data_IF_645428682914
#
_entry.id   IF_645428682914
#
_cell.length_a   1.000
_cell.length_b   1.000
_cell.length_c   1.000
_cell.angle_alpha   90.00
_cell.angle_beta   90.00
_cell.angle_gamma   90.00
#
_symmetry.space_group_name_H-M   'P 1'
#
loop_
_entity.id
_entity.type
_entity.pdbx_description
1 polymer ?
#
# COMPACT_ATOMS: atom_id res chain seq x y z
N UNK A 1 -61.10 -28.90 21.04
CA UNK A 1 -62.81 -28.20 21.05
C UNK A 1 -62.72 -27.02 20.12
N UNK A 2 -63.18 -27.27 18.56
CA UNK A 2 -64.42 -26.87 18.55
C UNK A 2 -64.33 -25.05 18.40
N UNK A 3 -64.67 -23.91 17.38
CA UNK A 3 -65.24 -24.61 16.40
C UNK A 3 -64.79 -23.03 15.20
N UNK A 4 -64.95 -23.85 14.27
CA UNK A 4 -64.90 -22.89 12.75
C UNK A 4 -66.36 -21.94 13.05
N UNK A 5 -66.70 -21.05 12.78
CA UNK A 5 -67.77 -20.40 11.89
C UNK A 5 -67.05 -19.35 10.58
N UNK A 6 -68.07 -20.13 9.77
CA UNK A 6 -67.43 -19.89 8.07
C UNK A 6 -68.74 -18.82 7.90
N UNK A 7 -68.98 -17.59 7.04
CA UNK A 7 -70.35 -16.90 6.28
C UNK A 7 -70.00 -15.76 5.50
N UNK A 8 -69.91 -15.73 3.94
CA UNK A 8 -71.09 -15.52 3.20
C UNK A 8 -70.67 -13.97 3.45
N UNK A 9 -70.64 -12.97 1.88
CA UNK A 9 -70.84 -12.15 1.05
C UNK A 9 -72.35 -12.30 0.88
N UNK A 10 -72.78 -10.49 0.62
CA UNK A 10 -73.52 -10.17 -0.81
C UNK A 10 -72.92 -9.44 -1.56
N UNK A 11 -73.06 -9.19 -2.74
CA UNK A 11 -73.06 -8.09 -3.91
C UNK A 11 -74.05 -7.49 -3.51
N UNK A 12 -74.19 -6.00 -3.78
CA UNK A 12 -75.18 -5.24 -4.36
C UNK A 12 -74.37 -4.35 -5.46
N UNK A 13 -75.17 -4.40 -6.49
CA UNK A 13 -74.69 -3.34 -7.53
C UNK A 13 -75.76 -1.92 -7.24
N UNK A 14 -75.09 -0.70 -7.74
CA UNK A 14 -75.71 -0.01 -8.11
C UNK A 14 -75.94 1.39 -8.52
N UNK A 15 -75.49 2.06 -9.41
CA UNK A 15 -76.04 3.21 -10.21
C UNK A 15 -74.93 4.23 -10.19
N UNK A 16 -74.67 4.75 -11.30
CA UNK A 16 -73.97 6.36 -11.80
C UNK A 16 -75.13 7.04 -11.46
N UNK A 17 -74.31 8.43 -11.01
CA UNK A 17 -75.24 9.66 -11.30
C UNK A 17 -73.85 10.87 -11.21
N UNK A 18 -73.66 11.21 -12.18
CA UNK A 18 -72.85 12.04 -13.15
C UNK A 18 -73.47 13.58 -12.24
N UNK A 19 -72.37 14.06 -11.79
CA UNK A 19 -72.51 15.60 -11.31
C UNK A 19 -71.39 16.39 -11.74
N UNK A 20 -71.42 17.43 -12.48
CA UNK A 20 -70.52 18.22 -12.91
C UNK A 20 -70.56 18.97 -11.58
N UNK A 21 -68.59 19.56 -11.22
CA UNK A 21 -68.67 20.20 -10.93
C UNK A 21 -67.22 20.58 -10.99
N UNK A 22 -66.48 22.25 -11.11
CA UNK A 22 -65.51 22.39 -11.75
C UNK A 22 -63.93 22.20 -11.59
N UNK A 23 -63.52 22.44 -12.68
CA UNK A 23 -62.04 21.69 -12.20
C UNK A 23 -61.10 22.62 -11.85
N UNK A 24 -60.93 22.78 -10.67
CA UNK A 24 -59.22 23.52 -10.36
C UNK A 24 -57.91 22.82 -10.95
N UNK A 25 -57.48 24.47 -11.31
CA UNK A 25 -56.29 23.44 -12.26
C UNK A 25 -54.73 23.46 -10.60
N UNK A 26 -54.49 22.35 -10.41
CA UNK A 26 -53.41 21.55 -9.73
C UNK A 26 -52.17 22.22 -10.25
N UNK A 27 -51.29 23.05 -9.80
CA UNK A 27 -50.00 23.21 -10.03
C UNK A 27 -48.66 22.15 -10.66
N UNK A 28 -48.44 22.07 -12.17
CA UNK A 28 -47.75 21.32 -12.69
C UNK A 28 -46.34 21.48 -11.87
N UNK A 29 -45.85 20.47 -11.07
CA UNK A 29 -44.49 19.91 -10.17
C UNK A 29 -43.53 19.75 -11.26
N UNK A 30 -42.80 20.51 -12.24
CA UNK A 30 -42.17 20.45 -12.58
C UNK A 30 -40.92 19.05 -11.82
N UNK A 31 -40.28 18.37 -12.08
CA UNK A 31 -39.50 17.44 -11.61
C UNK A 31 -38.32 18.03 -12.49
N UNK A 32 -37.48 19.28 -11.50
CA UNK A 32 -36.25 19.05 -12.08
C UNK A 32 -35.15 17.75 -11.94
N UNK A 33 -34.77 17.07 -12.94
CA UNK A 33 -33.97 15.80 -13.16
C UNK A 33 -32.73 16.68 -13.10
N UNK A 34 -32.47 16.13 -11.48
CA UNK A 34 -31.09 16.78 -11.51
C UNK A 34 -30.08 15.74 -12.52
N UNK A 35 -29.44 16.38 -13.20
CA UNK A 35 -27.74 15.74 -14.09
C UNK A 35 -27.15 15.61 -13.36
N UNK A 36 -27.11 14.60 -12.42
CA UNK A 36 -25.72 14.41 -11.67
C UNK A 36 -24.47 14.09 -12.97
N UNK A 37 -23.74 15.38 -12.80
CA UNK A 37 -22.89 14.85 -14.56
C UNK A 37 -21.77 14.07 -13.54
N UNK A 38 -21.81 13.16 -14.51
CA UNK A 38 -20.50 12.17 -14.30
C UNK A 38 -19.27 13.04 -14.47
N UNK A 39 -18.15 13.14 -13.14
CA UNK A 39 -16.93 13.59 -13.85
C UNK A 39 -16.41 12.76 -14.94
N UNK A 40 -15.97 13.29 -15.84
CA UNK A 40 -14.92 12.59 -16.71
C UNK A 40 -14.22 11.65 -16.29
N UNK A 41 -14.41 10.39 -16.68
CA UNK A 41 -13.52 9.20 -16.47
C UNK A 41 -12.21 9.58 -16.83
N UNK A 42 -10.91 9.61 -16.29
CA UNK A 42 -10.02 10.61 -17.46
C UNK A 42 -9.23 9.11 -17.96
N UNK A 43 -9.73 8.78 -19.36
CA UNK A 43 -9.03 7.90 -19.90
C UNK A 43 -7.27 7.32 -20.04
N UNK A 44 -7.28 6.50 -19.70
CA UNK A 44 -6.32 5.68 -18.82
C UNK A 44 -5.18 6.29 -20.55
N UNK A 45 -4.20 7.07 -20.50
CA UNK A 45 -2.95 7.17 -21.52
C UNK A 45 -1.15 7.46 -21.50
N UNK A 46 -1.46 6.45 -20.32
CA UNK A 46 -0.02 6.42 -19.76
C UNK A 46 0.14 5.12 -18.89
N UNK A 47 1.20 4.39 -18.71
CA UNK A 47 1.65 3.60 -17.56
C UNK A 47 2.51 4.00 -16.76
N UNK A 48 1.96 3.57 -15.23
CA UNK A 48 1.81 3.02 -14.11
C UNK A 48 3.91 2.94 -14.22
N UNK A 49 4.73 3.55 -13.62
CA UNK A 49 6.18 3.11 -13.73
C UNK A 49 6.43 2.10 -12.34
N UNK A 50 5.16 2.71 -11.31
CA UNK A 50 5.34 1.57 -10.50
C UNK A 50 4.72 -0.06 -10.37
N UNK A 51 3.44 -0.17 -11.07
CA UNK A 51 2.58 -0.78 -11.30
C UNK A 51 2.78 -1.93 -12.96
N UNK A 52 3.39 -0.56 -14.05
CA UNK A 52 3.13 -1.57 -15.16
C UNK A 52 1.80 -1.51 -15.65
N UNK A 53 0.53 -0.73 -14.63
CA UNK A 53 -0.41 -0.81 -15.63
C UNK A 53 -1.17 0.51 -16.12
N UNK A 54 -2.09 0.39 -16.87
CA UNK A 54 -2.74 1.69 -17.38
C UNK A 54 -3.00 2.53 -16.36
N UNK A 55 -2.50 3.74 -16.63
CA UNK A 55 -2.89 4.77 -15.58
C UNK A 55 -3.43 6.15 -16.80
N UNK A 56 -4.03 7.37 -15.84
CA UNK A 56 -3.83 8.82 -16.49
C UNK A 56 -2.41 9.55 -16.49
N UNK A 57 -2.24 10.16 -17.55
CA UNK A 57 -1.00 10.73 -17.49
C UNK A 57 -0.70 11.68 -16.45
N UNK A 58 -1.82 11.98 -15.94
CA UNK A 58 -1.26 13.30 -14.31
C UNK A 58 -0.67 11.78 -13.25
N UNK A 59 -1.48 10.82 -13.12
CA UNK A 59 -0.91 9.67 -12.26
C UNK A 59 0.32 9.46 -12.65
N UNK A 60 0.83 8.96 -13.77
CA UNK A 60 2.10 8.81 -14.38
C UNK A 60 2.90 9.55 -13.74
N UNK A 61 2.62 10.77 -14.21
CA UNK A 61 3.72 11.91 -13.56
C UNK A 61 4.05 12.49 -12.28
N UNK A 62 3.01 11.84 -11.37
CA UNK A 62 2.42 12.40 -10.37
C UNK A 62 3.94 11.81 -9.31
N UNK A 63 4.64 12.15 -8.38
CA UNK A 63 5.45 11.50 -7.18
C UNK A 63 4.76 11.00 -6.47
N UNK A 64 4.69 9.92 -6.12
CA UNK A 64 3.93 9.16 -5.15
C UNK A 64 4.29 10.02 -3.90
N UNK A 65 3.63 9.11 -3.03
CA UNK A 65 3.38 9.57 -1.45
C UNK A 65 3.97 8.33 -0.74
N UNK A 66 4.82 7.83 0.15
CA UNK A 66 4.94 7.03 0.85
C UNK A 66 5.14 7.15 2.04
N UNK A 67 4.38 6.28 2.39
CA UNK A 67 3.48 6.20 4.34
C UNK A 67 3.94 5.23 5.02
N UNK A 68 4.69 5.90 6.40
CA UNK A 68 4.83 4.57 7.52
C UNK A 68 3.38 4.07 7.69
N UNK A 69 3.42 2.72 7.70
CA UNK A 69 2.10 2.21 8.06
C UNK A 69 2.75 0.98 9.51
N UNK A 70 1.66 1.05 10.21
CA UNK A 70 1.65 0.39 11.42
C UNK A 70 2.06 -1.28 10.89
N UNK A 71 2.16 -2.53 11.91
CA UNK A 71 2.31 -3.52 11.41
C UNK A 71 2.39 -4.28 12.58
N UNK A 72 1.93 -3.63 13.51
CA UNK A 72 1.52 -4.47 15.16
C UNK A 72 0.38 -4.97 15.02
N UNK A 73 -0.17 -6.13 15.63
CA UNK A 73 -1.69 -6.67 15.81
C UNK A 73 -2.81 -5.88 16.50
N UNK A 74 -1.86 -5.10 17.10
CA UNK A 74 -3.12 -4.05 17.41
C UNK A 74 -3.60 -2.96 16.61
N UNK A 75 -2.06 -2.91 15.58
CA UNK A 75 -2.93 -1.80 14.38
C UNK A 75 -2.84 -2.16 13.53
N UNK A 76 -3.67 -3.60 13.62
CA UNK A 76 -4.36 -3.87 11.94
C UNK A 76 -5.85 -4.39 12.36
N UNK A 77 -6.71 -4.28 11.23
CA UNK A 77 -6.39 -4.30 9.93
C UNK A 77 -5.82 -2.61 9.76
N UNK A 78 -4.81 -2.77 8.86
CA UNK A 78 -4.24 -1.12 8.34
C UNK A 78 -5.77 -0.42 7.41
N UNK A 79 -5.88 0.78 7.38
CA UNK A 79 -6.63 1.66 6.06
C UNK A 79 -5.75 1.80 4.28
N UNK A 80 -6.31 1.68 3.96
CA UNK A 80 -6.13 2.29 2.30
C UNK A 80 -4.53 0.99 1.83
N UNK A 81 -4.19 0.29 2.38
CA UNK A 81 -2.87 -0.66 2.25
C UNK A 81 -3.26 -0.93 0.49
N UNK A 82 -4.42 -1.73 0.43
CA UNK A 82 -4.44 -2.27 -0.76
C UNK A 82 -4.43 -1.19 -2.04
N UNK A 83 -4.60 -0.17 -1.62
CA UNK A 83 -4.04 0.72 -2.26
C UNK A 83 -3.05 1.28 -3.17
N UNK A 84 -1.69 0.64 -2.17
CA UNK A 84 -0.59 1.21 -2.06
C UNK A 84 -0.03 -0.02 -3.90
N UNK A 85 1.12 1.18 -4.51
CA UNK A 85 1.38 0.16 -5.47
C UNK A 85 2.69 -0.52 -5.10
N UNK A 86 3.39 -0.26 -4.30
CA UNK A 86 4.51 -0.44 -3.88
C UNK A 86 4.49 -0.92 -2.25
N UNK A 87 4.69 -1.89 -1.83
CA UNK A 87 4.61 -1.96 0.02
C UNK A 87 6.10 -3.18 0.32
N UNK A 88 6.67 -1.88 1.30
CA UNK A 88 7.75 -2.44 1.55
C UNK A 88 7.42 -2.93 2.87
N UNK A 89 7.97 -4.04 3.61
CA UNK A 89 7.94 -4.55 5.18
C UNK A 89 9.74 -5.10 5.44
N UNK A 90 9.50 -4.40 6.39
CA UNK A 90 10.97 -3.94 6.78
C UNK A 90 11.06 -4.32 7.93
N UNK A 91 11.77 -5.36 9.16
CA UNK A 91 11.76 -5.67 10.42
C UNK A 91 12.21 -4.27 11.01
N UNK A 92 11.70 -4.05 12.45
CA UNK A 92 12.50 -3.07 13.20
C UNK A 92 12.36 -3.98 15.02
N UNK A 93 12.85 -2.50 15.62
CA UNK A 93 12.68 -2.92 16.81
C UNK A 93 11.75 -3.64 18.11
N UNK A 94 11.28 -4.47 18.68
CA UNK A 94 11.14 -4.96 18.80
C UNK A 94 10.55 -6.46 18.61
N UNK A 95 11.40 -7.18 17.59
CA UNK A 95 10.88 -8.25 16.70
C UNK A 95 9.74 -8.08 15.82
N UNK A 96 9.66 -6.92 15.42
CA UNK A 96 8.11 -6.81 14.60
C UNK A 96 8.69 -6.41 12.69
N UNK A 97 7.96 -6.14 12.25
CA UNK A 97 7.72 -5.75 10.88
C UNK A 97 7.27 -4.33 10.94
N UNK A 98 7.71 -3.11 10.37
CA UNK A 98 7.04 -2.16 9.51
C UNK A 98 6.35 -1.97 8.44
N UNK A 99 5.35 -1.56 7.55
CA UNK A 99 4.88 -1.46 6.09
C UNK A 99 5.77 0.01 6.03
N UNK A 100 5.77 -0.01 4.81
CA UNK A 100 5.48 1.77 3.98
C UNK A 100 5.11 1.59 3.00
N UNK A 101 3.76 1.85 2.43
CA UNK A 101 2.84 1.80 1.69
C UNK A 101 3.55 3.10 0.29
N UNK A 102 3.59 3.00 -0.70
CA UNK A 102 3.89 3.64 -1.88
C UNK A 102 2.63 3.99 -3.23
N UNK A 103 2.07 5.36 -2.44
CA UNK A 103 0.74 4.91 -3.43
C UNK A 103 0.79 6.23 -4.20
N UNK A 104 0.66 5.89 -5.42
CA UNK A 104 0.83 6.68 -6.87
C UNK A 104 -0.40 7.66 -6.53
N UNK A 105 -1.31 7.21 -6.77
CA UNK A 105 -2.68 8.24 -6.63
C UNK A 105 -3.41 8.57 -5.33
N UNK A 106 -2.50 9.10 -4.60
CA UNK A 106 -2.67 9.80 -2.85
C UNK A 106 -3.69 10.02 -2.36
N UNK A 107 -4.59 11.03 -3.67
CA UNK A 107 -5.28 11.93 -3.73
C UNK A 107 -6.91 11.08 -3.98
N UNK A 108 -6.96 10.09 -4.44
CA UNK A 108 -8.40 8.96 -4.23
C UNK A 108 -8.12 8.14 -3.52
N UNK A 109 -7.20 7.52 -2.43
CA UNK A 109 -7.37 6.81 -1.73
C UNK A 109 -8.50 7.42 -0.61
N UNK A 110 -9.25 6.60 -0.26
CA UNK A 110 -10.67 7.18 0.65
C UNK A 110 -9.69 7.53 1.80
N UNK A 111 -8.82 6.23 2.37
CA UNK A 111 -7.92 6.48 3.98
C UNK A 111 -7.14 5.89 4.19
N UNK A 112 -5.95 6.20 4.78
CA UNK A 112 -4.11 5.70 4.82
C UNK A 112 -4.39 5.45 6.54
N UNK A 113 -4.18 4.63 7.16
CA UNK A 113 -3.44 4.61 8.15
C UNK A 113 -3.09 3.20 8.51
N UNK A 114 -3.07 3.02 9.84
CA UNK A 114 -2.80 3.95 11.26
C UNK A 114 -1.31 4.06 10.85
N UNK A 115 -0.95 5.09 10.87
CA UNK A 115 0.02 6.14 11.08
C UNK A 115 1.48 5.67 11.79
N UNK A 116 2.82 5.56 11.25
CA UNK A 116 3.78 5.29 12.34
C UNK A 116 5.01 6.00 12.04
N UNK A 117 6.04 5.51 13.14
CA UNK A 117 6.99 6.73 12.92
C UNK A 117 8.34 5.89 12.36
N UNK A 118 9.04 7.35 11.92
CA UNK A 118 10.01 7.06 10.60
C UNK A 118 11.12 6.10 11.37
N UNK A 119 12.07 5.24 10.50
CA UNK A 119 13.51 5.01 10.57
C UNK A 119 13.90 5.35 9.37
N UNK A 120 15.83 5.59 9.63
CA UNK A 120 16.54 6.32 8.21
C UNK A 120 16.51 5.35 6.73
N UNK A 121 16.74 3.79 7.36
CA UNK A 121 16.33 3.26 6.35
C UNK A 121 15.30 3.23 5.56
N UNK A 122 13.87 3.58 6.15
CA UNK A 122 12.24 3.47 5.28
C UNK A 122 12.92 5.04 4.49
N UNK A 123 13.71 6.26 4.85
CA UNK A 123 13.70 7.14 3.81
C UNK A 123 14.26 6.82 3.06
N UNK A 124 15.62 6.24 3.24
CA UNK A 124 15.78 5.99 2.04
C UNK A 124 15.15 4.98 1.14
N UNK A 125 14.60 4.16 1.74
CA UNK A 125 13.50 3.18 0.31
C UNK A 125 12.28 4.10 -0.22
N UNK A 126 12.43 5.48 0.83
CA UNK A 126 11.12 6.31 0.00
C UNK A 126 11.72 7.19 -1.23
N UNK A 127 13.27 7.37 -1.26
CA UNK A 127 13.75 8.26 -1.78
C UNK A 127 13.91 7.67 -3.44
N UNK A 128 14.13 5.73 -3.19
CA UNK A 128 13.96 5.12 -4.35
C UNK A 128 13.02 5.63 -5.46
N UNK A 129 11.81 6.22 -5.20
CA UNK A 129 10.61 6.36 -5.97
C UNK A 129 10.56 7.61 -6.16
N UNK A 130 11.20 9.09 -5.54
CA UNK A 130 11.69 10.52 -5.49
C UNK A 130 10.22 10.87 -4.38
N UNK A 131 9.64 10.42 -3.78
CA UNK A 131 8.48 9.99 -3.06
C UNK A 131 8.57 11.31 -2.23
N UNK A 132 7.17 11.78 -2.10
CA UNK A 132 7.46 12.43 -0.75
C UNK A 132 6.72 11.79 0.21
N UNK A 133 6.99 12.19 1.85
CA UNK A 133 7.60 11.06 2.60
C UNK A 133 6.69 11.74 3.72
N UNK A 134 5.57 10.74 4.38
CA UNK A 134 4.59 11.03 5.46
C UNK A 134 4.67 9.40 6.79
N UNK A 135 5.12 10.02 8.07
CA UNK A 135 5.13 9.61 9.08
C UNK A 135 4.58 10.24 10.22
N UNK A 136 4.39 9.70 10.91
CA UNK A 136 3.75 9.95 12.45
C UNK A 136 4.94 9.50 14.13
N UNK A 137 6.01 10.28 14.16
CA UNK A 137 7.19 10.18 14.70
C UNK A 137 8.51 9.94 14.11
N UNK A 138 9.32 9.36 14.97
CA UNK A 138 10.51 9.17 14.34
C UNK A 138 11.15 8.33 15.11
N UNK A 139 12.68 8.11 15.09
CA UNK A 139 13.90 7.49 15.94
C UNK A 139 14.77 8.39 15.81
N UNK A 140 14.70 9.58 16.66
CA UNK A 140 15.26 10.91 16.95
C UNK A 140 16.98 10.87 16.52
N UNK A 141 17.41 9.87 17.39
CA UNK A 141 19.06 9.72 17.33
C UNK A 141 19.61 9.70 15.69
N UNK A 142 18.75 9.21 14.83
CA UNK A 142 19.30 8.15 14.11
C UNK A 142 18.86 9.02 12.35
N UNK A 143 17.50 9.60 12.43
CA UNK A 143 16.21 9.79 11.24
C UNK A 143 16.46 11.74 11.74
N UNK A 144 16.88 12.21 12.63
CA UNK A 144 16.23 13.64 13.06
C UNK A 144 17.36 14.28 11.28
N UNK A 145 18.04 14.62 11.67
CA UNK A 145 19.06 15.09 10.53
C UNK A 145 18.90 14.91 9.39
N UNK A 146 18.56 13.37 9.05
CA UNK A 146 17.69 13.27 7.45
C UNK A 146 16.70 13.60 7.29
N UNK A 147 16.01 13.55 8.13
CA UNK A 147 14.34 14.32 7.91
C UNK A 147 14.05 15.63 8.10
N UNK A 148 15.30 16.90 8.37
CA UNK A 148 15.73 17.95 8.55
C UNK A 148 16.16 18.53 7.34
N UNK A 149 16.65 17.73 6.30
CA UNK A 149 17.44 17.94 5.34
C UNK A 149 16.48 18.05 3.94
N UNK A 150 16.99 19.23 3.11
CA UNK A 150 16.99 19.05 1.75
C UNK A 150 16.83 17.68 0.71
N UNK A 151 16.90 16.34 0.88
CA UNK A 151 16.99 15.18 0.72
C UNK A 151 16.03 14.95 0.70
N UNK A 152 15.09 15.65 1.74
CA UNK A 152 13.49 14.47 1.64
C UNK A 152 12.63 15.19 1.72
N UNK A 153 11.52 15.62 0.70
CA UNK A 153 9.90 16.30 1.57
C UNK A 153 9.31 15.34 2.51
N UNK A 154 9.74 16.06 3.54
CA UNK A 154 9.04 15.31 4.82
C UNK A 154 7.76 15.79 5.40
N UNK A 155 6.82 15.08 5.17
CA UNK A 155 5.80 15.29 5.69
C UNK A 155 5.58 14.96 7.55
N UNK A 156 5.82 15.38 8.39
CA UNK A 156 6.16 14.90 9.82
C UNK A 156 4.93 14.70 10.72
N UNK A 157 4.22 14.59 11.13
CA UNK A 157 3.38 14.63 12.06
C UNK A 157 4.13 15.10 13.30
N UNK A 158 3.41 15.96 14.24
CA UNK A 158 3.73 17.04 15.43
C UNK A 158 4.96 16.17 16.00
N UNK A 159 5.86 16.01 16.21
CA UNK A 159 6.93 15.85 16.90
C UNK A 159 8.27 16.40 17.12
N UNK A 160 8.42 16.28 18.46
CA UNK A 160 9.76 16.79 18.64
C UNK A 160 11.24 16.56 17.68
N UNK A 161 11.90 18.17 17.06
CA UNK A 161 13.06 17.71 16.40
C UNK A 161 12.67 17.69 14.70
N UNK A 162 11.57 18.18 14.23
CA UNK A 162 11.06 18.34 12.93
C UNK A 162 11.46 20.04 12.96
N UNK A 163 11.90 20.50 12.13
CA UNK A 163 12.03 21.78 11.97
C UNK A 163 10.61 22.58 10.96
N UNK A 164 10.53 21.58 10.18
CA UNK A 164 8.64 21.36 9.61
C UNK A 164 7.99 20.77 9.68
N UNK A 165 6.95 21.20 10.77
CA UNK A 165 6.06 20.09 11.15
C UNK A 165 5.48 20.22 9.89
N UNK A 166 4.42 19.01 9.33
CA UNK A 166 2.86 18.86 9.43
C UNK A 166 1.69 19.19 9.88
N UNK A 167 1.35 20.24 10.04
CA UNK A 167 0.32 20.67 11.05
C UNK A 167 -1.18 20.28 10.81
N UNK A 168 -1.42 20.02 9.69
CA UNK A 168 -3.05 19.82 8.45
C UNK A 168 -3.01 17.94 8.16
N UNK A 169 -1.61 17.78 7.97
CA UNK A 169 -1.51 16.50 7.28
C UNK A 169 -2.65 14.99 8.15
N UNK A 170 -2.32 14.95 9.17
CA UNK A 170 -2.96 13.72 10.16
C UNK A 170 -3.85 14.39 11.03
N UNK A 171 -4.62 13.45 11.00
CA UNK A 171 -5.46 13.18 12.40
C UNK A 171 -5.77 11.81 13.36
N UNK A 172 -6.30 11.93 14.05
CA UNK A 172 -6.58 11.13 15.02
C UNK A 172 -8.17 10.48 15.12
N UNK A 173 -8.31 9.08 14.70
CA UNK A 173 -9.56 8.60 14.66
C UNK A 173 -9.63 8.30 16.53
N UNK A 174 -11.27 8.35 16.67
CA UNK A 174 -11.50 7.62 17.99
C UNK A 174 -11.61 6.12 18.11
N UNK A 175 -12.07 5.65 16.45
CA UNK A 175 -12.19 4.16 16.44
C UNK A 175 -11.23 3.01 17.29
N UNK A 176 -9.91 3.81 17.47
CA UNK A 176 -8.40 3.13 17.91
C UNK A 176 -7.99 4.02 19.17
N UNK A 177 -7.07 2.74 19.76
CA UNK A 177 -6.45 3.68 20.90
C UNK A 177 -5.36 4.42 20.42
N UNK A 178 -4.76 5.24 20.92
CA UNK A 178 -3.43 5.80 20.85
C UNK A 178 -2.42 4.86 21.11
N UNK A 179 -0.88 4.54 20.50
CA UNK A 179 -0.74 5.47 19.30
C UNK A 179 -1.15 5.18 18.07
N UNK A 180 -2.49 3.54 17.88
CA UNK A 180 -2.69 3.60 16.84
C UNK A 180 -3.36 3.67 15.91
N UNK A 181 -4.26 4.78 15.64
CA UNK A 181 -5.06 5.73 15.20
C UNK A 181 -4.98 7.23 14.72
N UNK A 182 -3.61 7.36 14.14
CA UNK A 182 -2.97 8.21 13.53
C UNK A 182 -3.59 8.21 11.67
N UNK A 183 -4.00 8.75 11.03
CA UNK A 183 -4.43 8.73 9.85
C UNK A 183 -3.99 10.18 9.17
N UNK A 184 -4.10 9.77 7.31
CA UNK A 184 -3.92 11.07 6.66
C UNK A 184 -5.29 11.60 6.59
N UNK A 185 -5.64 13.06 6.72
CA UNK A 185 -5.85 14.13 6.42
C UNK A 185 -5.82 14.63 5.04
N UNK A 186 -6.55 14.12 4.02
CA UNK A 186 -6.10 13.88 2.30
C UNK A 186 -6.53 16.05 2.04
N UNK A 187 -7.32 16.55 2.39
CA UNK A 187 -7.06 17.89 2.08
C UNK A 187 -6.02 18.54 3.18
N UNK A 188 -5.79 18.40 4.52
CA UNK A 188 -4.28 18.61 5.15
C UNK A 188 -3.62 18.38 4.47
N UNK A 189 -2.97 17.47 3.55
CA UNK A 189 -2.32 17.02 3.17
C UNK A 189 -1.61 17.83 1.99
N UNK A 190 -2.93 18.04 1.64
CA UNK A 190 -2.13 18.86 -0.20
C UNK A 190 -1.79 20.59 0.45
N UNK A 191 -2.66 20.77 1.86
CA UNK A 191 -2.06 22.09 2.33
C UNK A 191 -1.06 22.28 2.95
N UNK A 192 -0.09 21.08 3.28
CA UNK A 192 1.35 21.27 3.87
C UNK A 192 1.70 21.04 2.43
N UNK A 193 1.93 20.25 1.72
CA UNK A 193 2.85 20.11 0.33
C UNK A 193 2.88 21.66 -0.26
N UNK A 194 1.79 22.25 -0.25
CA UNK A 194 1.51 23.50 -1.02
C UNK A 194 2.20 24.76 0.25
N UNK A 195 2.50 24.57 1.68
CA UNK A 195 2.41 25.10 1.84
C UNK A 195 4.60 24.93 2.20
N UNK A 196 4.87 24.07 2.22
CA UNK A 196 6.15 23.28 1.98
C UNK A 196 6.88 24.23 0.76
N UNK A 197 6.24 23.94 -0.12
CA UNK A 197 6.68 23.91 -1.58
C UNK A 197 7.22 23.02 -2.40
N UNK A 198 6.35 21.99 -2.15
CA UNK A 198 7.19 20.91 -2.25
C UNK A 198 6.71 20.16 -3.76
N UNK A 199 7.43 19.81 -4.83
CA UNK A 199 6.99 19.47 -5.78
C UNK A 199 5.98 18.21 -5.71
N UNK A 200 5.09 18.07 -6.67
CA UNK A 200 4.18 17.04 -6.91
C UNK A 200 4.35 16.17 -8.11
N UNK A 201 5.40 16.49 -9.12
CA UNK A 201 5.48 15.86 -9.83
C UNK A 201 6.74 15.47 -10.39
N UNK A 202 7.45 14.02 -11.07
CA UNK A 202 8.36 13.59 -11.02
C UNK A 202 9.32 14.90 -12.22
N UNK A 203 10.40 15.03 -12.41
CA UNK A 203 11.67 15.64 -12.55
C UNK A 203 12.72 14.90 -13.54
N UNK A 204 13.34 15.23 -14.69
CA UNK A 204 13.92 14.48 -15.51
C UNK A 204 15.00 13.91 -15.13
N UNK A 205 15.08 13.60 -13.92
CA UNK A 205 16.30 12.85 -13.27
C UNK A 205 15.64 11.94 -12.60
N UNK A 206 14.24 11.46 -12.58
CA UNK A 206 13.55 10.36 -11.85
C UNK A 206 14.13 8.91 -12.77
N UNK A 207 14.36 8.05 -12.03
CA UNK A 207 14.97 6.54 -12.48
C UNK A 207 14.02 5.73 -12.15
N UNK A 208 12.97 5.26 -13.19
CA UNK A 208 11.87 4.18 -12.99
C UNK A 208 12.84 2.39 -12.18
N UNK A 209 12.29 2.06 -11.26
CA UNK A 209 12.81 1.22 -10.34
C UNK A 209 12.45 0.01 -11.05
N UNK A 210 11.24 0.01 -11.86
CA UNK A 210 10.93 -1.65 -12.07
C UNK A 210 10.59 -1.43 -13.63
N UNK A 211 11.14 -2.30 -14.33
CA UNK A 211 10.94 -3.33 -15.39
C UNK A 211 9.97 -4.37 -15.77
N UNK A 212 8.50 -3.76 -16.56
CA UNK A 212 7.22 -4.64 -16.83
C UNK A 212 7.60 -5.32 -17.94
N UNK A 213 7.31 -6.97 -17.88
CA UNK A 213 6.88 -7.34 -19.29
C UNK A 213 5.86 -6.86 -19.94
N UNK A 214 5.45 -6.71 -20.97
CA UNK A 214 4.22 -6.56 -21.78
C UNK A 214 3.39 -7.41 -22.19
N UNK A 215 4.33 -8.84 -22.10
CA UNK A 215 2.90 -9.96 -22.48
C UNK A 215 3.35 -10.79 -21.27
N UNK A 216 3.49 -10.16 -20.25
CA UNK A 216 3.45 -11.37 -19.05
C UNK A 216 4.78 -12.22 -19.37
N UNK A 217 4.89 -12.75 -18.05
CA UNK A 217 6.24 -13.45 -17.59
C UNK A 217 6.04 -15.01 -17.51
N UNK A 218 4.91 -15.75 -17.86
CA UNK A 218 4.87 -16.82 -18.02
C UNK A 218 5.92 -18.12 -19.04
N UNK A 219 6.04 -17.55 -20.46
CA UNK A 219 6.86 -17.99 -21.17
C UNK A 219 8.08 -18.17 -20.69
N UNK A 220 8.82 -16.55 -20.39
CA UNK A 220 10.17 -16.25 -19.88
C UNK A 220 11.08 -16.99 -18.77
N UNK A 221 9.97 -17.26 -17.86
CA UNK A 221 10.34 -17.67 -16.63
C UNK A 221 9.60 -18.81 -16.52
N UNK A 222 9.15 -20.03 -17.83
CA UNK A 222 8.49 -21.12 -17.40
C UNK A 222 9.42 -22.34 -17.06
N UNK A 223 11.01 -22.43 -16.67
CA UNK A 223 11.95 -23.18 -16.47
C UNK A 223 12.19 -22.84 -15.05
N UNK A 224 11.81 -21.68 -14.31
CA UNK A 224 11.93 -21.26 -13.26
C UNK A 224 11.45 -22.22 -12.03
N UNK A 225 12.18 -22.25 -11.12
CA UNK A 225 11.28 -23.07 -10.00
C UNK A 225 10.23 -22.38 -9.37
N UNK A 226 9.35 -23.32 -9.31
CA UNK A 226 8.04 -23.32 -8.70
C UNK A 226 8.27 -22.28 -7.36
N UNK A 227 7.14 -21.53 -7.32
CA UNK A 227 7.24 -20.82 -6.17
C UNK A 227 5.42 -20.25 -5.13
N UNK A 228 5.02 -21.37 -4.51
CA UNK A 228 3.46 -21.35 -3.97
C UNK A 228 3.72 -20.94 -3.12
N UNK A 229 4.35 -21.05 -2.40
CA UNK A 229 4.09 -20.56 -0.77
C UNK A 229 5.46 -19.97 -0.09
N UNK A 230 4.96 -18.61 0.21
CA UNK A 230 7.09 -17.90 0.20
C UNK A 230 6.36 -17.81 1.95
N UNK A 231 7.53 -17.61 2.89
CA UNK A 231 8.02 -17.38 4.36
C UNK A 231 9.16 -16.55 4.20
N UNK A 232 9.31 -15.42 4.29
CA UNK A 232 10.17 -14.08 4.51
C UNK A 232 10.86 -14.38 6.14
N UNK A 233 10.17 -14.89 7.23
CA UNK A 233 10.70 -15.29 8.28
C UNK A 233 10.77 -16.41 8.74
N UNK A 234 10.78 -17.89 7.89
CA UNK A 234 10.16 -18.90 7.45
C UNK A 234 8.93 -19.58 9.07
N UNK A 235 8.84 -20.59 8.80
CA UNK A 235 7.52 -21.25 9.70
C UNK A 235 7.64 -21.65 11.16
N UNK A 236 8.69 -21.18 11.82
CA UNK A 236 8.94 -21.25 12.81
C UNK A 236 8.59 -19.44 13.77
N UNK A 237 7.35 -19.50 14.52
CA UNK A 237 6.92 -18.58 15.38
C UNK A 237 8.14 -18.05 16.57
N UNK A 238 8.94 -18.77 17.32
CA UNK A 238 10.18 -18.49 17.75
C UNK A 238 11.66 -18.16 17.54
N UNK A 239 11.57 -17.76 15.94
CA UNK A 239 12.88 -17.07 14.83
C UNK A 239 12.81 -15.51 15.51
N UNK A 240 14.16 -15.09 16.27
CA UNK A 240 14.21 -13.78 16.15
C UNK A 240 13.73 -12.42 15.02
N UNK A 241 13.83 -13.24 14.02
CA UNK A 241 13.69 -12.14 12.93
C UNK A 241 12.27 -11.54 12.81
N UNK A 242 11.63 -10.42 12.44
CA UNK A 242 10.66 -9.68 12.75
C UNK A 242 9.13 -10.49 12.16
N UNK A 243 9.77 -11.17 10.95
CA UNK A 243 9.12 -11.74 9.86
C UNK A 243 8.38 -12.99 10.48
N UNK A 244 8.95 -13.82 11.22
CA UNK A 244 8.77 -14.97 12.21
C UNK A 244 7.29 -14.58 13.06
N UNK A 245 7.59 -13.24 13.75
CA UNK A 245 6.98 -13.07 15.08
C UNK A 245 5.47 -12.39 14.23
N UNK A 246 5.21 -11.81 13.33
CA UNK A 246 4.20 -11.48 12.33
C UNK A 246 3.64 -12.85 11.76
N UNK A 247 4.13 -13.59 11.74
CA UNK A 247 3.60 -15.18 10.85
C UNK A 247 3.74 -14.52 9.27
N UNK A 248 3.98 -13.62 8.56
CA UNK A 248 4.24 -13.27 7.32
C UNK A 248 4.40 -14.66 6.36
N UNK A 249 3.57 -14.36 5.61
CA UNK A 249 3.01 -15.42 4.54
C UNK A 249 2.59 -15.06 3.80
N UNK A 250 3.08 -15.25 1.76
CA UNK A 250 2.70 -15.39 0.69
C UNK A 250 2.00 -16.34 0.14
N UNK A 251 0.89 -16.40 -0.32
CA UNK A 251 0.37 -17.87 -0.77
C UNK A 251 -0.17 -18.07 -2.65
N UNK A 252 0.39 -18.18 -3.47
CA UNK A 252 0.12 -17.91 -5.04
C UNK A 252 -1.21 -18.50 -5.63
N UNK A 253 -1.90 -18.00 -6.18
CA UNK A 253 -2.89 -18.51 -7.01
C UNK A 253 -3.41 -18.43 -7.46
N UNK A 254 -2.76 -19.76 -8.64
CA UNK A 254 -2.61 -19.54 -10.10
C UNK A 254 -4.08 -19.15 -10.99
N UNK A 255 -5.07 -19.21 -10.48
CA UNK A 255 -6.32 -18.79 -11.25
C UNK A 255 -6.55 -16.94 -11.62
N UNK A 256 -5.90 -16.09 -10.58
CA UNK A 256 -5.50 -15.05 -10.64
C UNK A 256 -4.60 -14.21 -10.90
N UNK A 257 -3.04 -15.09 -10.25
CA UNK A 257 -1.73 -15.00 -10.43
C UNK A 257 -1.24 -14.10 -9.49
N UNK A 258 -1.94 -14.07 -8.44
CA UNK A 258 -2.16 -13.18 -7.46
C UNK A 258 -1.22 -13.87 -5.91
N UNK A 259 -0.61 -13.25 -5.25
CA UNK A 259 -0.09 -13.68 -3.76
C UNK A 259 -0.72 -13.26 -2.94
N UNK A 260 -1.24 -13.56 -2.25
CA UNK A 260 -2.38 -13.58 -1.08
C UNK A 260 -1.35 -13.67 0.08
N UNK A 261 -1.63 -12.60 0.90
CA UNK A 261 -0.74 -12.19 1.94
C UNK A 261 -1.36 -12.65 3.57
N UNK A 262 -0.79 -13.45 4.31
CA UNK A 262 -1.22 -14.09 5.34
C UNK A 262 -0.04 -13.09 6.29
N UNK A 263 -0.52 -12.56 7.96
CA UNK A 263 -0.13 -12.48 9.19
C UNK A 263 -1.00 -12.72 10.05
N UNK A 264 -0.10 -12.82 11.45
CA UNK A 264 -0.60 -13.60 13.14
C UNK A 264 -1.49 -14.41 12.77
N UNK A 265 -0.83 -15.58 11.50
CA UNK A 265 -1.87 -17.01 11.38
C UNK A 265 -3.18 -16.65 10.55
N UNK A 266 -3.49 -15.34 10.18
CA UNK A 266 -4.79 -15.12 9.37
C UNK A 266 -4.70 -14.30 8.28
N UNK A 267 -5.65 -13.85 7.53
CA UNK A 267 -5.40 -13.00 6.19
C UNK A 267 -5.47 -11.82 6.88
N UNK A 268 -4.72 -11.53 5.85
CA UNK A 268 -4.03 -9.97 6.24
C UNK A 268 -5.43 -8.92 5.17
N UNK A 269 -5.92 -8.21 5.77
CA UNK A 269 -7.33 -7.78 5.48
C UNK A 269 -6.55 -6.29 5.33
N UNK A 270 -7.56 -5.77 4.37
CA UNK A 270 -7.90 -4.02 4.52
C UNK A 270 -8.75 -3.60 5.37
N UNK A 271 -8.64 -2.36 6.02
CA UNK A 271 -10.16 -2.35 6.73
C UNK A 271 -10.92 -1.09 6.38
N UNK A 272 -10.90 -0.40 4.71
CA UNK A 272 -11.34 -0.03 3.73
C UNK A 272 -12.85 -1.11 3.16
N UNK A 273 -11.75 -2.04 2.37
CA UNK A 273 -12.09 -2.87 1.38
C UNK A 273 -12.92 -4.20 1.94
N UNK A 274 -12.51 -4.93 3.12
CA UNK A 274 -12.29 -5.88 3.94
C UNK A 274 -11.69 -6.88 2.95
N UNK A 275 -11.13 -6.50 2.17
CA UNK A 275 -10.17 -7.60 0.82
C UNK A 275 -8.62 -8.28 1.65
N UNK A 276 -8.77 -9.43 1.16
CA UNK A 276 -7.36 -9.86 1.61
C UNK A 276 -6.24 -9.02 0.56
N UNK A 277 -5.30 -8.42 1.40
CA UNK A 277 -4.53 -7.89 0.48
C UNK A 277 -3.31 -9.03 0.00
N UNK A 278 -3.60 -8.61 -1.70
CA UNK A 278 -2.75 -9.37 -2.47
C UNK A 278 -2.20 -9.02 -3.49
N UNK A 279 -1.06 -9.36 -4.07
CA UNK A 279 0.17 -8.34 -5.49
C UNK A 279 0.90 -9.24 -6.27
N UNK A 280 0.54 -9.02 -7.17
CA UNK A 280 1.48 -9.66 -8.46
C UNK A 280 2.84 -10.30 -8.38
N UNK A 281 3.32 -9.45 -7.22
CA UNK A 281 4.80 -9.47 -7.70
C UNK A 281 5.33 -9.33 -5.66
N UNK A 282 6.62 -10.56 -5.51
CA UNK A 282 7.20 -10.04 -4.57
C UNK A 282 8.61 -10.81 -4.18
N UNK A 283 9.22 -9.63 -3.51
CA UNK A 283 10.55 -9.55 -3.69
C UNK A 283 11.06 -9.90 -2.40
N UNK A 284 12.46 -10.71 -1.95
CA UNK A 284 13.41 -10.71 -1.05
C UNK A 284 14.50 -9.89 -1.37
N UNK A 285 14.56 -8.71 -0.72
CA UNK A 285 15.99 -7.94 -1.22
C UNK A 285 16.76 -8.29 0.22
N UNK A 286 17.82 -8.86 0.21
CA UNK A 286 18.94 -9.03 1.30
C UNK A 286 19.51 -8.15 1.77
N UNK A 287 19.94 -7.42 2.64
CA UNK A 287 20.30 -6.52 3.30
C UNK A 287 21.84 -6.60 4.49
N UNK A 288 22.44 -6.17 4.39
CA UNK A 288 23.04 -6.61 5.66
C UNK A 288 22.25 -5.83 6.78
N UNK A 289 22.28 -6.04 7.91
CA UNK A 289 21.87 -5.01 9.33
C UNK A 289 22.30 -5.28 10.56
N UNK A 290 22.05 -4.23 11.41
CA UNK A 290 22.74 -4.29 12.48
C UNK A 290 21.55 -3.73 13.39
N UNK A 291 21.95 -3.96 14.82
CA UNK A 291 21.56 -3.52 16.10
C UNK A 291 22.28 -2.33 16.56
N UNK A 292 22.44 -1.13 16.41
CA UNK A 292 22.44 0.18 16.66
C UNK A 292 23.00 0.58 18.24
N UNK A 293 22.21 0.26 18.82
CA UNK A 293 22.04 0.67 20.82
C UNK A 293 21.35 -0.56 21.26
N UNK A 294 21.56 -0.18 22.54
CA UNK A 294 20.86 -0.92 23.91
C UNK A 294 19.31 -1.05 23.54
N UNK A 295 18.55 -0.15 22.81
CA UNK A 295 16.99 -0.02 22.81
C UNK A 295 16.54 -0.73 21.30
N UNK A 296 18.03 -1.63 21.00
CA UNK A 296 17.42 -2.73 19.75
C UNK A 296 16.87 -1.31 18.12
N UNK A 297 17.25 -0.55 18.15
CA UNK A 297 17.08 0.36 16.89
C UNK A 297 17.80 -0.50 16.30
N UNK A 298 17.39 -0.56 15.19
CA UNK A 298 18.35 -1.22 13.70
C UNK A 298 19.09 -0.02 12.99
N UNK A 299 19.64 -0.96 11.96
CA UNK A 299 20.04 -0.24 10.94
C UNK A 299 20.42 -1.29 9.76
N UNK A 300 19.81 -0.60 8.24
CA UNK A 300 19.61 -1.97 7.36
C UNK A 300 21.03 -1.25 6.26
N UNK A 301 21.73 -2.12 5.45
CA UNK A 301 22.46 -1.47 4.32
C UNK A 301 21.81 -1.11 3.45
N UNK A 302 21.62 0.27 2.84
CA UNK A 302 20.42 0.39 1.66
C UNK A 302 21.20 0.86 0.60
N UNK A 303 22.37 0.76 0.11
CA UNK A 303 23.30 0.52 -0.61
C UNK A 303 24.12 -0.46 -0.87
N UNK A 304 24.28 -0.49 -2.09
CA UNK A 304 24.94 -1.88 -2.85
C UNK A 304 25.66 -1.53 -4.08
N UNK A 305 26.44 -1.84 -4.55
CA UNK A 305 27.01 -1.91 -6.30
C UNK A 305 28.04 -2.91 -6.32
N UNK A 306 27.32 -4.30 -5.47
CA UNK A 306 28.64 -5.53 -5.15
C UNK A 306 27.37 -6.66 -6.01
N UNK A 307 26.58 -6.60 -5.95
CA UNK A 307 25.25 -7.58 -6.02
C UNK A 307 24.85 -8.56 -4.97
N UNK A 308 24.23 -7.74 -4.17
CA UNK A 308 23.39 -8.62 -2.96
C UNK A 308 22.64 -9.33 -3.88
N UNK A 309 22.44 -10.32 -2.70
CA UNK A 309 21.24 -11.48 -2.71
C UNK A 309 19.83 -10.79 -3.13
N UNK A 310 19.05 -11.08 -3.97
CA UNK A 310 17.43 -10.74 -4.13
C UNK A 310 17.21 -12.39 -4.85
N UNK A 311 15.67 -11.89 -4.71
CA UNK A 311 15.22 -13.47 -4.70
C UNK A 311 13.79 -12.75 -5.47
N UNK A 312 12.86 -12.76 -6.73
CA UNK A 312 12.14 -12.32 -7.23
C UNK A 312 10.74 -13.27 -7.37
N UNK A 313 9.69 -12.77 -7.16
CA UNK A 313 8.64 -13.69 -7.39
C UNK A 313 7.32 -13.68 -7.87
N UNK A 314 7.44 -13.94 -9.43
CA UNK A 314 6.08 -13.49 -10.02
C UNK A 314 5.81 -14.43 -11.09
N UNK A 315 4.42 -14.58 -11.59
CA UNK A 315 3.69 -15.78 -12.19
C UNK A 315 3.81 -17.26 -11.28
N UNK A 316 3.53 -16.77 -10.31
CA UNK A 316 4.34 -18.39 -9.23
C UNK A 316 5.82 -18.47 -9.69
N UNK A 317 6.51 -17.78 -9.94
CA UNK A 317 8.12 -18.56 -10.09
C UNK A 317 9.08 -18.08 -9.08
N UNK A 318 10.07 -18.06 -8.97
CA UNK A 318 11.00 -17.73 -7.99
C UNK A 318 12.18 -17.11 -9.40
N UNK A 319 12.73 -16.31 -9.39
CA UNK A 319 14.17 -15.56 -10.70
C UNK A 319 15.18 -15.60 -9.17
N UNK A 320 15.94 -16.05 -9.18
CA UNK A 320 17.44 -15.74 -8.35
C UNK A 320 17.99 -14.67 -9.03
N UNK A 321 18.30 -13.69 -8.84
CA UNK A 321 19.15 -12.74 -8.58
C UNK A 321 19.90 -11.79 -8.02
N UNK A 322 20.56 -10.68 -8.01
CA UNK A 322 20.87 -9.66 -7.03
C UNK A 322 20.17 -8.24 -7.11
N UNK A 323 20.64 -7.47 -6.28
CA UNK A 323 20.21 -5.84 -6.42
C UNK A 323 20.95 -5.32 -6.28
N UNK A 324 21.24 -3.77 -6.71
CA UNK A 324 22.40 -2.55 -7.21
C UNK A 324 21.80 -1.81 -6.15
N UNK A 325 22.38 -0.63 -5.69
CA UNK A 325 21.71 0.87 -5.55
C UNK A 325 22.95 1.60 -5.51
N UNK A 326 23.34 2.81 -5.92
CA UNK A 326 25.15 3.30 -5.96
C UNK A 326 24.15 4.61 -5.00
N UNK A 327 23.59 5.47 -5.54
CA UNK A 327 22.97 6.69 -4.78
C UNK A 327 21.38 6.60 -4.47
N UNK A 328 21.58 7.56 -2.97
CA UNK A 328 20.57 7.32 -2.22
C UNK A 328 18.96 7.41 -2.99
N UNK A 329 19.44 8.46 -3.79
CA UNK A 329 18.09 8.97 -4.50
C UNK A 329 17.86 7.94 -6.42
N UNK A 330 18.65 7.01 -6.27
CA UNK A 330 18.41 6.17 -7.29
C UNK A 330 17.84 4.97 -6.46
N UNK A 331 17.51 3.93 -7.24
CA UNK A 331 16.19 2.83 -7.24
C UNK A 331 17.49 1.59 -6.96
N UNK A 332 16.81 1.09 -6.26
CA UNK A 332 17.65 -0.80 -6.06
C UNK A 332 17.01 -1.49 -7.57
N UNK A 333 18.07 -1.65 -8.22
CA UNK A 333 17.94 -2.51 -9.37
C UNK A 333 17.94 -3.89 -9.58
N UNK A 334 16.72 -4.89 -9.94
CA UNK A 334 17.26 -6.22 -9.74
C UNK A 334 17.46 -6.59 -10.67
N UNK A 335 18.16 -7.43 -11.05
CA UNK A 335 18.98 -8.09 -11.82
C UNK A 335 19.24 -9.79 -11.94
N UNK A 336 18.91 -10.66 -12.83
CA UNK A 336 19.27 -11.67 -13.26
C UNK A 336 20.75 -12.10 -13.08
N UNK A 337 20.99 -13.43 -13.50
CA UNK A 337 22.38 -13.81 -13.04
C UNK A 337 23.04 -13.45 -14.12
N UNK A 338 22.43 -13.55 -15.26
CA UNK A 338 23.36 -12.76 -16.58
C UNK A 338 23.06 -11.31 -16.40
N UNK A 339 22.85 -10.66 -15.37
CA UNK A 339 22.99 -9.34 -15.21
C UNK A 339 22.28 -8.07 -16.07
N UNK A 340 21.13 -9.19 -16.38
CA UNK A 340 20.17 -8.62 -17.22
C UNK A 340 18.83 -7.93 -16.19
N UNK A 341 18.22 -6.52 -16.48
CA UNK A 341 16.65 -6.55 -15.12
C UNK A 341 15.89 -7.55 -15.25
N UNK A 342 15.30 -8.15 -14.38
CA UNK A 342 14.47 -8.84 -14.19
C UNK A 342 12.90 -8.52 -14.15
N UNK A 343 12.57 -8.68 -15.00
CA UNK A 343 11.18 -8.24 -15.36
C UNK A 343 10.05 -8.97 -14.39
N UNK A 344 9.20 -7.72 -13.61
CA UNK A 344 8.08 -8.50 -13.46
C UNK A 344 7.16 -8.71 -14.25
N UNK A 345 5.70 -9.31 -13.50
CA UNK A 345 4.19 -9.05 -13.98
C UNK A 345 3.57 -7.67 -13.75
N UNK A 346 2.79 -6.78 -14.90
CA UNK A 346 1.59 -5.79 -14.39
C UNK A 346 1.61 -5.76 -13.31
N UNK A 347 0.82 -5.09 -12.21
CA UNK A 347 0.49 -5.23 -10.85
C UNK A 347 1.28 -4.69 -9.67
N UNK A 348 0.62 -4.85 -8.34
CA UNK A 348 0.96 -4.51 -7.16
C UNK A 348 2.76 -5.18 -7.20
N UNK A 349 3.52 -4.72 -6.14
CA UNK A 349 5.08 -5.83 -5.64
C UNK A 349 5.07 -4.74 -4.49
N UNK A 350 5.09 -6.19 -3.54
CA UNK A 350 5.51 -5.94 -1.63
C UNK A 350 6.80 -6.57 -2.01
N UNK A 351 7.59 -5.58 -1.45
CA UNK A 351 9.14 -5.85 -1.11
C UNK A 351 9.73 -5.99 0.57
N UNK A 352 9.96 -7.87 0.70
CA UNK A 352 10.61 -7.75 2.15
C UNK A 352 12.13 -7.69 2.06
N UNK A 353 12.59 -6.85 2.74
CA UNK A 353 14.02 -6.72 3.26
C UNK A 353 14.03 -7.47 4.45
N UNK A 354 15.01 -8.77 3.80
CA UNK A 354 15.54 -9.95 4.15
C UNK A 354 17.15 -9.30 5.28
N UNK A 355 17.17 -9.62 6.69
CA UNK A 355 18.20 -9.04 7.52
C UNK A 355 19.12 -10.22 7.24
N UNK A 356 20.48 -10.16 6.34
CA UNK A 356 21.29 -11.03 5.61
C UNK A 356 21.49 -12.65 7.11
N UNK A 357 21.25 -11.68 8.44
CA UNK A 357 21.89 -12.79 9.41
C UNK A 357 20.77 -14.01 9.65
N UNK A 358 19.37 -13.70 9.03
CA UNK A 358 18.24 -14.23 9.13
C UNK A 358 17.32 -14.99 7.60
N UNK A 359 18.68 -14.87 6.97
CA UNK A 359 18.58 -15.48 5.16
C UNK A 359 18.20 -16.76 5.56
N UNK A 360 18.82 -17.61 6.06
CA UNK A 360 18.62 -19.17 6.65
C UNK A 360 17.37 -19.49 6.98
N UNK A 361 16.51 -18.37 7.29
CA UNK A 361 15.26 -18.98 8.01
C UNK A 361 14.16 -19.15 6.77
N UNK A 362 14.30 -18.18 5.68
CA UNK A 362 13.96 -18.13 4.58
C UNK A 362 13.02 -19.69 3.82
N UNK A 363 11.72 -19.92 4.00
CA UNK A 363 11.39 -20.87 3.25
C UNK A 363 10.57 -20.77 1.87
N UNK A 364 10.64 -21.51 1.07
CA UNK A 364 10.01 -21.43 -0.31
C UNK A 364 9.91 -22.61 -0.78
N UNK A 365 8.15 -22.84 -0.56
CA UNK A 365 7.59 -23.81 -0.80
C UNK A 365 7.10 -23.84 -2.26
#
# INVERSE_FOLDING_TARGET
MRKKFMGILPVMCAMVLTACAPQESVPETTIEEETTQEEPVEEASAVSTLTGLPVSEAVSNQRPLAVMLNNIEEGCPQSGTEDAAVIYEVPVEGRITRLMGIFEDYENVEKIGSIRSSRDYFVYFALEFDALYAHFGQATPYVGDLLNSDRVDNISGAVSGIDKPANHSFYRSPDRKAPHNVYIDKEGLMKDIEKFGYRTEHDDSYIEKFTFAKNGTDSMYASKKDASILYPGGKSTDAANGFSRVQARFEYNPEDKLYYRYQYGDKHIDEVTGNQLAVTNVIFQYCHGEVRDDKDYLAFGCHGDNGYKAQVFTGGKMIEGTWNRIYDNSPALYLDQDGNPIQLNPGKTWICIIWDEYGSDVVID
#
